data_IF_912063235654
#
_entry.id   IF_912063235654
#
_cell.length_a   1.000
_cell.length_b   1.000
_cell.length_c   1.000
_cell.angle_alpha   90.00
_cell.angle_beta   90.00
_cell.angle_gamma   90.00
#
_symmetry.space_group_name_H-M   'P 1'
#
loop_
_entity.id
_entity.type
_entity.pdbx_description
1 polymer ?
#
# COMPACT_ATOMS: atom_id res chain seq x y z
N UNK A 1 20.87 -21.84 -56.85
CA UNK A 1 20.31 -20.61 -56.31
C UNK A 1 20.36 -21.20 -54.86
N UNK A 2 20.72 -20.33 -53.68
CA UNK A 2 20.89 -20.66 -52.40
C UNK A 2 19.49 -20.05 -51.46
N UNK A 3 19.05 -21.50 -51.06
CA UNK A 3 17.64 -20.77 -50.43
C UNK A 3 18.22 -19.82 -48.60
N UNK A 4 17.96 -18.77 -48.70
CA UNK A 4 18.40 -18.12 -47.38
C UNK A 4 17.39 -18.39 -46.05
N UNK A 5 17.30 -18.88 -45.33
CA UNK A 5 16.54 -19.41 -44.26
C UNK A 5 17.30 -17.88 -42.80
N UNK A 6 16.24 -17.34 -42.78
CA UNK A 6 15.75 -15.84 -41.74
C UNK A 6 15.54 -16.84 -40.56
N UNK A 7 16.93 -16.79 -39.59
CA UNK A 7 16.65 -17.45 -38.16
C UNK A 7 15.96 -16.10 -37.60
N UNK A 8 14.73 -16.05 -36.82
CA UNK A 8 14.06 -15.41 -36.01
C UNK A 8 14.63 -15.47 -34.55
N UNK A 9 15.70 -14.65 -34.15
CA UNK A 9 15.83 -14.50 -32.96
C UNK A 9 14.76 -13.88 -32.29
N UNK A 10 14.61 -14.60 -31.13
CA UNK A 10 13.30 -14.30 -30.21
C UNK A 10 13.99 -14.17 -28.89
N UNK A 11 14.29 -12.84 -28.65
CA UNK A 11 14.97 -12.02 -27.34
C UNK A 11 13.99 -11.97 -26.54
N UNK A 12 13.41 -13.16 -26.05
CA UNK A 12 12.23 -13.38 -23.92
C UNK A 12 13.40 -12.74 -23.41
N UNK A 13 13.60 -11.44 -23.19
CA UNK A 13 13.98 -10.67 -21.98
C UNK A 13 12.77 -10.78 -20.99
N UNK A 14 12.50 -12.12 -20.59
CA UNK A 14 11.44 -11.95 -19.14
C UNK A 14 12.64 -11.18 -18.19
N UNK A 15 12.16 -10.15 -17.97
CA UNK A 15 12.67 -9.19 -16.42
C UNK A 15 12.11 -10.38 -15.17
N UNK A 16 12.76 -11.14 -15.36
CA UNK A 16 12.68 -11.65 -13.89
C UNK A 16 13.03 -10.51 -13.01
N UNK A 17 12.07 -10.05 -12.29
CA UNK A 17 12.76 -9.83 -10.80
C UNK A 17 13.47 -10.69 -10.21
N UNK A 18 15.33 -10.41 -10.19
CA UNK A 18 15.94 -11.18 -9.79
C UNK A 18 15.77 -10.82 -8.69
N UNK A 19 15.02 -11.70 -7.89
CA UNK A 19 14.66 -11.93 -6.03
C UNK A 19 16.43 -12.02 -5.73
N UNK A 20 17.50 -11.17 -5.43
CA UNK A 20 18.04 -11.20 -4.48
C UNK A 20 17.43 -11.94 -3.34
N UNK A 21 18.25 -12.96 -2.97
CA UNK A 21 17.82 -13.64 -1.85
C UNK A 21 17.23 -13.49 -0.75
N UNK A 22 15.98 -13.18 -0.13
CA UNK A 22 15.88 -12.49 0.85
C UNK A 22 16.85 -12.71 1.88
N UNK A 23 17.43 -11.63 2.65
CA UNK A 23 17.63 -11.32 3.79
C UNK A 23 16.55 -11.75 4.72
N UNK A 24 16.28 -13.15 5.73
CA UNK A 24 15.38 -13.40 5.62
C UNK A 24 14.30 -12.50 6.30
N UNK A 25 12.60 -12.98 6.10
CA UNK A 25 11.73 -12.68 6.21
C UNK A 25 11.80 -11.94 7.87
N UNK A 26 10.98 -10.63 7.77
CA UNK A 26 11.13 -9.80 9.30
C UNK A 26 9.87 -10.84 9.91
N UNK A 27 10.33 -10.95 11.37
CA UNK A 27 9.10 -11.22 12.11
C UNK A 27 9.59 -10.45 13.48
N UNK A 28 8.25 -10.30 14.00
CA UNK A 28 8.18 -9.88 15.17
C UNK A 28 8.90 -10.77 16.83
N UNK A 29 9.48 -12.22 16.43
CA UNK A 29 9.82 -13.12 17.50
C UNK A 29 10.77 -12.39 18.14
N UNK A 30 11.46 -12.85 18.91
CA UNK A 30 12.40 -12.35 20.03
C UNK A 30 12.57 -10.29 20.41
N UNK A 31 11.29 -10.02 20.00
CA UNK A 31 11.48 -8.71 20.69
C UNK A 31 12.66 -7.63 19.80
N UNK A 32 12.06 -7.52 18.54
CA UNK A 32 13.13 -6.95 17.74
C UNK A 32 13.23 -5.24 18.21
N UNK A 33 12.05 -4.49 18.92
CA UNK A 33 12.23 -3.80 19.41
C UNK A 33 12.96 -3.57 20.58
N UNK A 34 12.94 -4.37 21.72
CA UNK A 34 13.35 -4.64 22.95
C UNK A 34 12.63 -3.41 23.91
N UNK A 35 11.45 -3.68 23.57
CA UNK A 35 10.35 -2.83 23.95
C UNK A 35 8.94 -3.17 23.80
N UNK A 36 8.86 -4.68 24.00
CA UNK A 36 7.83 -5.49 24.03
C UNK A 36 6.63 -5.12 23.15
N UNK A 37 6.82 -4.88 21.89
CA UNK A 37 5.44 -4.42 21.09
C UNK A 37 5.67 -5.93 20.15
N UNK A 38 4.64 -6.27 19.82
CA UNK A 38 3.38 -5.52 19.40
C UNK A 38 2.15 -5.34 20.95
N UNK A 39 2.78 -6.25 22.07
CA UNK A 39 2.28 -6.22 23.44
C UNK A 39 3.16 -5.50 24.48
N UNK A 40 3.16 -4.32 24.14
CA UNK A 40 4.23 -3.63 25.82
C UNK A 40 3.22 -3.41 26.85
N UNK A 41 4.16 -3.79 28.10
CA UNK A 41 3.90 -3.67 28.77
C UNK A 41 3.22 -1.59 29.51
N UNK A 42 2.53 -1.18 30.53
CA UNK A 42 2.31 0.12 30.84
C UNK A 42 3.39 0.87 30.95
N UNK A 43 4.85 0.58 31.66
CA UNK A 43 5.87 1.28 31.18
C UNK A 43 6.79 1.38 30.37
N UNK A 44 6.50 0.47 29.10
CA UNK A 44 6.90 0.38 28.08
C UNK A 44 6.45 1.28 26.91
N UNK A 45 5.01 1.10 26.97
CA UNK A 45 4.23 2.08 26.65
C UNK A 45 4.31 3.49 26.41
N UNK A 46 5.29 3.73 28.38
CA UNK A 46 5.42 5.00 28.41
C UNK A 46 6.59 5.55 27.08
N UNK A 47 7.49 4.56 27.72
CA UNK A 47 8.92 4.79 26.97
C UNK A 47 8.74 4.96 25.18
N UNK A 48 7.90 4.23 24.28
CA UNK A 48 7.32 4.29 22.89
C UNK A 48 6.71 5.48 22.83
N UNK A 49 5.69 6.20 23.82
CA UNK A 49 4.95 7.41 24.03
C UNK A 49 6.35 8.76 23.68
N UNK A 50 7.64 8.57 24.89
CA UNK A 50 8.29 9.42 25.04
C UNK A 50 9.38 9.49 23.78
N UNK A 51 9.13 8.43 23.11
CA UNK A 51 10.08 8.19 21.39
C UNK A 51 9.13 8.81 20.57
N UNK A 52 7.98 8.57 20.70
CA UNK A 52 6.76 8.96 19.70
C UNK A 52 6.62 10.87 19.46
N UNK A 53 7.46 11.35 20.90
CA UNK A 53 7.02 12.85 21.14
C UNK A 53 5.40 13.20 21.56
N UNK A 54 5.02 11.76 22.08
CA UNK A 54 4.08 12.07 22.23
C UNK A 54 2.52 10.34 22.58
N UNK A 55 1.52 10.82 23.38
CA UNK A 55 1.00 9.85 24.22
C UNK A 55 0.24 9.49 23.06
N UNK A 56 -0.97 8.13 23.43
CA UNK A 56 -1.69 7.60 22.87
C UNK A 56 -3.18 8.68 23.18
N UNK A 57 -4.04 8.78 22.76
CA UNK A 57 -5.09 9.62 23.06
C UNK A 57 -5.23 9.56 24.58
N UNK A 58 -5.98 10.10 25.38
CA UNK A 58 -6.57 10.10 26.39
C UNK A 58 -7.89 9.44 26.35
N UNK A 59 -7.97 8.07 26.34
CA UNK A 59 -9.63 7.46 26.59
C UNK A 59 -10.21 8.77 27.38
N UNK A 60 -11.58 8.91 26.88
CA UNK A 60 -12.07 10.33 27.80
C UNK A 60 -12.47 9.41 28.43
N UNK A 61 -12.06 9.19 29.80
CA UNK A 61 -12.65 8.57 30.85
C UNK A 61 -14.21 8.84 30.94
N UNK A 62 -14.64 8.01 30.88
CA UNK A 62 -16.33 8.03 30.37
C UNK A 62 -17.01 8.82 30.29
N UNK A 63 -16.71 9.39 28.98
CA UNK A 63 -16.68 10.58 28.91
C UNK A 63 -18.53 10.43 29.04
N UNK A 64 -19.58 11.78 30.23
CA UNK A 64 -20.87 10.85 30.69
C UNK A 64 -21.61 10.88 29.49
N UNK A 65 -21.23 11.58 28.49
CA UNK A 65 -22.06 11.37 27.05
C UNK A 65 -22.09 10.61 25.86
N UNK A 66 -20.83 9.57 26.27
CA UNK A 66 -20.46 8.64 25.20
C UNK A 66 -21.10 7.61 24.93
N UNK A 67 -21.07 7.44 23.53
CA UNK A 67 -22.56 6.82 23.06
C UNK A 67 -22.41 5.39 23.46
N UNK A 68 -22.75 4.39 24.03
CA UNK A 68 -23.10 3.18 24.06
C UNK A 68 -23.43 1.93 23.30
N UNK A 69 -23.26 2.70 22.18
CA UNK A 69 -23.49 2.08 20.88
C UNK A 69 -22.27 1.78 19.99
N UNK A 70 -21.93 0.43 20.16
CA UNK A 70 -20.78 0.06 19.51
C UNK A 70 -20.30 0.03 18.03
N UNK A 71 -19.41 0.51 17.28
CA UNK A 71 -19.09 0.59 16.15
C UNK A 71 -19.72 0.16 14.95
N UNK A 72 -20.33 0.16 13.89
CA UNK A 72 -20.35 -0.40 13.22
C UNK A 72 -19.71 -1.82 12.73
N UNK A 73 -20.01 -2.68 11.67
CA UNK A 73 -19.01 -3.81 11.41
C UNK A 73 -18.56 -3.44 10.19
N UNK A 74 -18.49 -2.82 9.33
CA UNK A 74 -17.88 -1.79 8.53
C UNK A 74 -16.82 -1.17 9.08
N UNK A 75 -16.59 -0.11 10.01
CA UNK A 75 -16.01 0.71 10.92
C UNK A 75 -15.39 -0.21 11.56
N UNK A 76 -15.29 -1.38 12.29
CA UNK A 76 -14.55 -2.75 13.07
C UNK A 76 -13.50 -2.89 11.67
N UNK A 77 -13.94 -3.23 10.23
CA UNK A 77 -12.88 -3.70 9.53
C UNK A 77 -12.05 -3.13 8.98
N UNK A 78 -12.44 -1.35 8.86
CA UNK A 78 -11.35 -0.11 8.97
C UNK A 78 -10.64 -0.34 9.98
N UNK A 79 -10.96 -0.65 11.45
CA UNK A 79 -9.93 -0.55 12.34
C UNK A 79 -8.93 -1.49 12.41
N UNK A 80 -9.41 -3.01 11.84
CA UNK A 80 -9.10 -3.66 11.72
C UNK A 80 -7.67 -4.08 10.37
N UNK A 81 -8.08 -3.00 9.71
CA UNK A 81 -6.98 -2.71 8.54
C UNK A 81 -6.21 -1.90 9.09
N UNK A 82 -6.39 -0.49 9.87
CA UNK A 82 -5.62 0.35 10.27
C UNK A 82 -3.97 -0.28 11.02
N UNK A 83 -4.98 -1.33 11.74
CA UNK A 83 -3.77 -2.21 12.91
C UNK A 83 -3.20 -2.92 11.89
N UNK A 84 -3.30 -3.30 10.87
CA UNK A 84 -2.86 -4.16 9.91
C UNK A 84 -2.00 -3.79 9.22
N UNK A 85 -2.09 -2.08 8.83
CA UNK A 85 -1.15 -1.47 7.89
C UNK A 85 0.28 -1.29 8.95
N UNK A 86 -0.52 -0.60 10.12
CA UNK A 86 0.61 -0.07 11.30
C UNK A 86 1.19 -0.98 11.87
N UNK A 87 1.17 -2.12 11.77
CA UNK A 87 1.99 -3.25 12.86
C UNK A 87 2.73 -3.94 10.80
N UNK A 88 2.55 -3.66 9.92
CA UNK A 88 3.43 -3.30 8.76
C UNK A 88 4.41 -2.21 8.65
N UNK A 89 4.26 -1.11 8.82
CA UNK A 89 4.58 -0.02 9.47
C UNK A 89 5.73 0.01 10.32
N UNK A 90 5.38 -0.64 11.80
CA UNK A 90 6.94 -0.87 12.62
C UNK A 90 7.81 -2.18 11.86
N UNK A 91 7.41 -2.57 11.51
CA UNK A 91 7.72 -3.92 10.65
C UNK A 91 9.19 -3.27 9.83
N UNK A 92 8.32 -2.61 8.71
CA UNK A 92 9.36 -1.82 7.63
C UNK A 92 10.69 -0.60 8.71
N UNK A 93 10.36 -0.02 9.57
CA UNK A 93 10.83 0.98 10.27
C UNK A 93 12.29 0.17 10.91
N UNK A 94 11.24 -0.73 11.17
CA UNK A 94 12.67 -1.84 12.55
C UNK A 94 13.29 -2.52 11.81
N UNK A 95 12.79 -2.51 10.54
CA UNK A 95 14.58 -3.39 9.48
C UNK A 95 15.00 -2.47 8.96
N UNK A 96 14.44 -0.90 8.56
CA UNK A 96 15.35 -0.25 8.13
C UNK A 96 16.39 0.02 9.24
N UNK A 97 15.92 0.50 10.39
CA UNK A 97 16.84 0.90 11.51
C UNK A 97 17.82 0.44 11.55
N UNK A 98 17.48 -0.90 11.83
CA UNK A 98 18.57 -2.65 11.84
C UNK A 98 19.82 -2.29 11.03
N UNK A 99 19.45 -2.06 9.96
CA UNK A 99 20.20 -2.18 8.47
C UNK A 99 20.80 -0.96 8.84
N UNK A 100 20.29 0.13 8.91
CA UNK A 100 21.79 1.69 9.34
C UNK A 100 22.24 0.89 10.32
N UNK A 101 21.94 0.70 11.45
CA UNK A 101 22.60 0.38 12.71
C UNK A 101 23.73 -0.33 12.69
N UNK A 102 23.38 -1.31 11.92
CA UNK A 102 24.26 -2.51 11.65
C UNK A 102 25.36 -2.08 10.34
N UNK A 103 25.27 -1.22 9.81
CA UNK A 103 26.17 -0.81 8.64
C UNK A 103 25.55 -1.63 7.65
N UNK A 104 24.64 -2.39 7.05
CA UNK A 104 24.57 -3.40 6.17
C UNK A 104 24.92 -2.39 4.88
N UNK A 105 25.47 -3.23 4.32
CA UNK A 105 26.05 -2.60 2.49
C UNK A 105 24.36 -2.43 1.92
N UNK A 106 24.99 -1.06 1.28
CA UNK A 106 24.09 -0.22 0.82
C UNK A 106 23.13 0.29 2.17
N UNK A 107 23.04 0.45 3.46
CA UNK A 107 22.38 1.30 4.19
C UNK A 107 23.52 2.11 5.10
N UNK A 108 24.52 2.01 5.19
CA UNK A 108 25.97 2.59 5.77
C UNK A 108 25.91 4.16 5.45
N UNK A 109 26.16 4.98 6.04
CA UNK A 109 25.77 6.26 5.86
C UNK A 109 27.64 7.03 6.89
N UNK A 110 28.20 7.14 5.60
CA UNK A 110 29.78 7.36 6.61
C UNK A 110 29.30 8.49 6.91
N UNK A 111 28.87 9.85 7.12
CA UNK A 111 28.66 10.66 8.35
C UNK A 111 28.08 10.49 9.68
N UNK A 112 29.03 10.35 10.42
CA UNK A 112 28.27 9.64 11.73
C UNK A 112 26.95 10.95 12.06
N UNK A 113 27.00 12.10 12.37
CA UNK A 113 26.44 13.38 12.45
C UNK A 113 25.19 13.08 11.34
N UNK A 114 25.12 12.71 10.36
CA UNK A 114 23.90 12.41 9.41
C UNK A 114 23.10 10.87 9.51
N UNK A 115 23.99 10.44 10.59
CA UNK A 115 23.47 9.06 10.58
C UNK A 115 22.67 8.82 11.81
N UNK A 116 23.22 9.71 12.53
CA UNK A 116 22.30 10.14 13.95
C UNK A 116 21.45 11.11 13.48
N UNK A 117 21.30 11.91 13.02
CA UNK A 117 20.01 12.71 12.92
C UNK A 117 18.98 12.03 12.00
N UNK A 118 19.52 11.17 11.17
CA UNK A 118 18.60 9.75 10.34
C UNK A 118 17.95 8.89 11.07
N UNK A 119 18.66 8.76 12.15
CA UNK A 119 18.36 7.61 12.87
C UNK A 119 17.24 8.08 14.43
N UNK A 120 17.38 9.26 14.87
CA UNK A 120 16.50 10.08 15.48
C UNK A 120 15.28 10.25 14.62
N UNK A 121 15.62 10.72 13.66
CA UNK A 121 14.34 10.90 13.16
C UNK A 121 13.37 9.41 12.88
N UNK A 122 13.75 8.46 12.20
CA UNK A 122 13.38 7.12 11.68
C UNK A 122 12.89 6.63 13.03
N UNK A 123 13.49 6.72 14.74
CA UNK A 123 13.37 6.27 15.88
C UNK A 123 11.85 6.61 16.36
N UNK A 124 11.71 7.87 16.16
CA UNK A 124 10.83 8.93 16.26
C UNK A 124 9.11 8.35 15.53
N UNK A 125 9.44 8.07 14.17
CA UNK A 125 8.67 7.45 13.37
C UNK A 125 8.06 6.24 13.86
N UNK A 126 8.99 4.94 13.64
CA UNK A 126 8.68 4.11 14.40
C UNK A 126 8.08 4.22 15.71
N UNK A 127 8.04 4.76 16.59
CA UNK A 127 7.52 4.86 17.45
C UNK A 127 5.95 5.26 17.28
N UNK A 128 5.84 6.25 16.42
CA UNK A 128 4.29 7.19 16.09
C UNK A 128 3.71 5.82 15.61
N UNK A 129 4.30 5.18 14.68
CA UNK A 129 3.64 3.75 14.25
C UNK A 129 3.09 2.79 15.11
N UNK A 130 4.25 2.28 16.13
CA UNK A 130 3.99 1.92 17.40
C UNK A 130 2.34 2.25 18.19
N UNK A 131 2.16 3.57 18.80
CA UNK A 131 1.44 4.21 19.10
C UNK A 131 0.03 3.87 17.93
N UNK A 132 0.11 4.34 16.33
CA UNK A 132 -1.14 4.36 16.17
C UNK A 132 -1.76 2.69 16.18
N UNK A 133 -1.08 1.72 15.95
CA UNK A 133 -0.85 -0.01 15.90
C UNK A 133 -2.10 -0.21 17.10
N UNK A 134 -1.28 0.50 18.72
CA UNK A 134 -1.97 -0.01 19.70
C UNK A 134 -3.07 1.22 19.61
N UNK A 135 -3.31 2.06 18.92
CA UNK A 135 -4.82 2.86 19.27
C UNK A 135 -5.47 1.98 18.49
N UNK A 136 -5.37 1.53 17.53
CA UNK A 136 -6.15 0.92 16.66
C UNK A 136 -6.35 -0.83 17.19
N UNK A 137 -5.58 -1.20 17.69
CA UNK A 137 -6.18 -2.48 18.34
C UNK A 137 -6.67 -2.30 19.79
N UNK A 138 -6.17 -1.24 20.80
CA UNK A 138 -7.04 -1.27 21.69
C UNK A 138 -8.55 -0.55 21.41
N UNK A 139 -8.87 0.55 20.44
CA UNK A 139 -10.32 0.83 19.47
C UNK A 139 -10.72 -0.87 19.32
N UNK A 140 -10.12 -2.04 18.79
CA UNK A 140 -10.68 -3.16 18.40
C UNK A 140 -11.06 -3.63 20.14
N UNK A 141 -10.05 -3.71 21.05
CA UNK A 141 -10.35 -4.51 22.13
C UNK A 141 -11.53 -3.92 22.97
N UNK A 142 -11.27 -2.37 23.02
CA UNK A 142 -12.69 -1.71 23.88
C UNK A 142 -13.96 -2.46 23.15
N UNK A 143 -13.98 -2.62 21.83
CA UNK A 143 -15.15 -3.16 21.57
C UNK A 143 -15.24 -4.66 21.33
N UNK A 144 -14.22 -5.68 22.26
CA UNK A 144 -14.53 -6.92 22.08
C UNK A 144 -14.31 -7.69 21.10
N UNK A 145 -13.24 -6.68 20.08
CA UNK A 145 -12.56 -7.66 18.62
C UNK A 145 -11.09 -8.14 19.26
N UNK A 146 -11.38 -9.07 18.76
CA UNK A 146 -9.48 -9.72 18.40
C UNK A 146 -8.90 -8.25 18.33
N UNK A 147 -7.82 -8.24 18.94
CA UNK A 147 -6.35 -7.22 18.27
C UNK A 147 -5.94 -7.93 17.15
N UNK A 148 -5.56 -7.11 16.03
CA UNK A 148 -4.49 -7.71 14.90
C UNK A 148 -3.28 -8.19 15.25
N UNK A 149 -2.78 -9.31 15.23
CA UNK A 149 -1.66 -9.46 15.28
C UNK A 149 -0.06 -9.51 13.80
N UNK A 150 0.84 -9.08 14.13
CA UNK A 150 1.71 -8.48 13.16
C UNK A 150 1.55 -10.47 12.48
N UNK A 151 2.33 -9.72 11.12
CA UNK A 151 2.61 -11.52 10.06
C UNK A 151 3.89 -11.11 9.97
N UNK A 152 4.57 -12.13 8.96
CA UNK A 152 5.74 -12.24 8.58
C UNK A 152 6.12 -10.97 7.14
N UNK A 153 7.32 -10.47 6.87
CA UNK A 153 7.19 -9.49 6.17
C UNK A 153 8.70 -9.37 5.71
N UNK A 154 8.14 -8.91 4.01
CA UNK A 154 9.48 -9.13 3.21
C UNK A 154 9.41 -8.03 2.25
N UNK A 155 10.71 -7.02 2.99
CA UNK A 155 11.04 -5.85 2.17
C UNK A 155 11.95 -5.59 1.09
N UNK A 156 11.57 -5.09 -0.63
CA UNK A 156 12.29 -5.79 -1.69
C UNK A 156 13.23 -4.36 -1.80
N UNK A 157 14.21 -4.40 -0.36
CA UNK A 157 15.07 -3.20 -0.57
C UNK A 157 16.34 -3.33 -0.20
N UNK A 158 17.54 -2.84 -1.13
CA UNK A 158 19.00 -3.44 -0.56
C UNK A 158 19.88 -2.00 -0.38
N UNK A 159 18.76 -1.23 -0.38
CA UNK A 159 19.75 0.21 0.08
C UNK A 159 19.14 1.18 0.86
N UNK A 160 19.16 2.14 1.17
CA UNK A 160 18.51 3.31 2.08
C UNK A 160 17.64 3.83 1.33
N UNK A 161 18.33 4.61 0.01
CA UNK A 161 17.36 5.47 -1.06
C UNK A 161 16.04 4.24 -1.60
N UNK A 162 16.69 3.08 -1.68
CA UNK A 162 15.14 2.21 -1.97
C UNK A 162 14.36 2.38 -1.30
N UNK A 163 14.76 2.29 0.29
CA UNK A 163 14.06 2.17 1.24
C UNK A 163 13.56 2.89 1.42
N UNK A 164 14.02 4.46 1.66
CA UNK A 164 13.18 5.43 2.35
C UNK A 164 12.04 5.97 0.47
N UNK A 165 12.15 5.43 -0.33
CA UNK A 165 11.52 5.24 -1.28
C UNK A 165 10.21 4.33 -1.64
N UNK A 166 10.23 3.92 -0.76
CA UNK A 166 9.50 2.83 -0.88
C UNK A 166 8.54 2.91 0.42
N UNK A 167 9.12 3.75 1.29
CA UNK A 167 8.01 4.36 2.56
C UNK A 167 7.41 5.55 1.96
N UNK A 168 8.13 6.51 1.34
CA UNK A 168 7.18 7.46 0.78
C UNK A 168 6.19 6.54 -0.13
N UNK A 169 6.53 5.86 -1.13
CA UNK A 169 4.96 4.95 -2.12
C UNK A 169 4.23 4.26 -1.06
N UNK A 170 4.49 3.69 0.03
CA UNK A 170 3.36 2.84 0.94
C UNK A 170 2.35 3.93 1.95
N UNK A 171 3.69 4.83 1.99
CA UNK A 171 2.63 6.11 2.78
C UNK A 171 2.04 6.63 1.62
N UNK A 172 1.70 6.81 0.55
CA UNK A 172 1.28 7.27 -0.41
C UNK A 172 0.08 6.94 -0.34
N UNK A 173 -0.10 5.71 -0.36
CA UNK A 173 -1.11 4.52 -0.80
C UNK A 173 -2.09 4.70 0.63
N UNK A 174 -1.24 4.85 1.94
CA UNK A 174 -2.17 4.84 3.24
C UNK A 174 -3.14 6.52 3.37
N UNK A 175 -2.36 7.83 2.97
CA UNK A 175 -2.59 8.81 3.28
C UNK A 175 -3.86 8.80 1.65
N UNK A 176 -4.12 8.19 0.76
CA UNK A 176 -5.23 7.51 -0.29
C UNK A 176 -6.02 7.07 0.43
N UNK A 177 -6.03 6.42 1.18
CA UNK A 177 -6.97 5.03 1.70
C UNK A 177 -8.14 6.10 2.84
N UNK A 178 -7.38 6.63 3.91
CA UNK A 178 -7.66 7.00 5.37
C UNK A 178 -8.96 8.13 5.39
N UNK A 179 -8.79 9.15 3.86
CA UNK A 179 -9.94 9.63 3.96
C UNK A 179 -11.32 9.09 3.75
N UNK A 180 -11.12 8.21 2.72
CA UNK A 180 -12.26 6.65 2.67
C UNK A 180 -12.44 6.24 3.86
N UNK A 181 -11.97 5.93 5.16
CA UNK A 181 -12.02 5.45 5.77
C UNK A 181 -12.69 6.42 6.95
N UNK A 182 -12.60 7.68 7.10
CA UNK A 182 -13.19 8.45 7.37
C UNK A 182 -14.46 8.90 7.00
N UNK A 183 -14.85 9.17 6.05
CA UNK A 183 -15.99 9.23 5.19
C UNK A 183 -17.17 7.89 5.65
N UNK A 184 -16.41 6.52 5.94
CA UNK A 184 -17.16 5.40 6.05
C UNK A 184 -17.72 5.30 7.70
N UNK A 185 -16.78 5.86 7.84
CA UNK A 185 -17.43 6.48 9.16
C UNK A 185 -18.01 7.49 10.02
N UNK A 186 -18.37 8.59 9.41
CA UNK A 186 -19.20 9.24 9.43
C UNK A 186 -20.46 8.64 8.81
N UNK A 187 -20.39 8.34 7.09
CA UNK A 187 -21.64 7.66 7.08
C UNK A 187 -22.45 6.52 8.31
N UNK A 188 -21.61 5.71 8.38
CA UNK A 188 -21.83 4.50 9.58
C UNK A 188 -22.30 5.13 10.64
N UNK A 189 -22.08 6.81 11.42
CA UNK A 189 -22.43 7.13 12.37
C UNK A 189 -21.64 7.26 13.47
N UNK A 190 -20.45 6.76 13.34
CA UNK A 190 -19.37 6.25 14.21
C UNK A 190 -17.92 7.77 13.89
N UNK A 191 -18.74 8.92 14.31
CA UNK A 191 -18.03 9.94 14.54
C UNK A 191 -16.90 9.98 15.34
N UNK A 192 -17.17 9.44 16.60
CA UNK A 192 -15.92 9.53 17.78
C UNK A 192 -14.77 9.21 16.74
N UNK A 193 -14.56 8.59 15.95
CA UNK A 193 -13.15 7.84 15.06
C UNK A 193 -12.61 8.89 14.14
N UNK A 194 -13.37 9.76 13.78
CA UNK A 194 -13.24 10.25 12.51
C UNK A 194 -11.85 11.54 12.97
N UNK A 195 -11.51 11.93 14.27
CA UNK A 195 -10.91 12.91 14.59
C UNK A 195 -9.51 12.28 14.67
N UNK A 196 -9.53 10.93 15.07
CA UNK A 196 -8.44 9.80 15.44
C UNK A 196 -7.80 9.84 14.07
N UNK A 197 -8.62 9.37 12.96
CA UNK A 197 -8.00 8.91 11.74
C UNK A 197 -7.37 10.40 10.83
N UNK A 198 -7.66 11.18 11.28
CA UNK A 198 -7.93 12.81 10.99
C UNK A 198 -6.40 13.19 11.18
N UNK A 199 -6.02 12.99 12.30
CA UNK A 199 -4.64 13.41 13.39
C UNK A 199 -3.59 12.57 12.75
N UNK A 200 -3.67 11.36 12.70
CA UNK A 200 -3.27 10.09 11.93
C UNK A 200 -2.96 10.50 10.40
N UNK A 201 -3.66 11.16 9.16
CA UNK A 201 -3.80 11.62 8.24
C UNK A 201 -2.31 12.76 8.04
N UNK A 202 -3.15 13.69 8.90
CA UNK A 202 -2.03 14.98 9.19
C UNK A 202 -0.19 14.58 9.42
N UNK A 203 -0.20 13.19 10.17
CA UNK A 203 0.99 13.22 10.73
C UNK A 203 1.41 12.15 9.52
N UNK A 204 1.08 11.39 9.17
CA UNK A 204 1.51 10.46 8.08
C UNK A 204 2.02 11.16 6.96
N UNK A 205 1.39 12.95 6.78
CA UNK A 205 1.46 14.08 6.00
C UNK A 205 3.13 14.20 5.78
N UNK A 206 3.20 14.21 7.26
CA UNK A 206 4.50 14.63 7.88
C UNK A 206 5.58 13.73 6.94
N UNK A 207 5.34 12.50 7.83
CA UNK A 207 5.72 11.85 7.32
C UNK A 207 6.83 11.48 5.89
N UNK A 208 5.61 11.68 5.27
CA UNK A 208 5.60 11.74 3.58
C UNK A 208 6.29 12.69 3.03
N UNK A 209 6.22 13.65 3.85
CA UNK A 209 7.03 15.13 3.67
C UNK A 209 8.21 15.22 3.37
N UNK A 210 8.86 14.17 4.63
CA UNK A 210 10.65 14.13 4.70
C UNK A 210 10.86 12.91 3.77
N UNK A 211 10.48 11.69 3.62
CA UNK A 211 10.42 10.65 2.79
C UNK A 211 11.03 11.49 1.63
N UNK A 212 10.28 12.81 1.00
CA UNK A 212 10.27 13.03 -0.18
C UNK A 212 11.04 13.74 -0.53
N UNK A 213 11.78 14.40 0.54
CA UNK A 213 13.15 14.73 0.47
C UNK A 213 14.63 14.25 0.97
N UNK A 214 14.19 13.58 1.02
CA UNK A 214 15.64 12.44 0.85
C UNK A 214 15.76 12.01 -0.91
N UNK A 215 15.01 12.27 -1.97
CA UNK A 215 15.26 12.10 -2.82
C UNK A 215 15.79 13.52 -3.81
N UNK A 216 17.05 14.01 -3.30
CA UNK A 216 17.31 14.77 -3.94
C UNK A 216 17.49 14.81 -5.21
N UNK A 217 18.07 14.01 -6.08
CA UNK A 217 18.22 13.99 -7.31
C UNK A 217 16.55 14.33 -8.33
N UNK A 218 16.18 13.89 -8.16
CA UNK A 218 14.26 13.88 -8.68
C UNK A 218 14.04 15.45 -8.19
N UNK A 219 14.56 16.28 -7.01
CA UNK A 219 14.40 17.30 -6.51
C UNK A 219 12.79 17.55 -5.96
N UNK A 220 12.28 16.11 -5.45
CA UNK A 220 10.96 16.20 -4.68
C UNK A 220 10.68 17.44 -3.89
N UNK A 221 9.67 18.07 -3.57
CA UNK A 221 9.39 18.96 -2.72
C UNK A 221 8.96 18.26 -1.42
N UNK A 222 8.46 18.73 -0.49
CA UNK A 222 7.26 17.89 0.71
C UNK A 222 6.05 17.58 0.18
N UNK A 223 5.15 18.11 -0.21
CA UNK A 223 4.01 17.91 -0.79
C UNK A 223 4.27 17.40 -2.21
N UNK A 224 3.40 16.46 -2.66
CA UNK A 224 3.41 15.91 -3.63
C UNK A 224 2.38 16.28 -4.56
N UNK A 225 1.45 16.80 -4.04
CA UNK A 225 0.15 17.45 -4.93
C UNK A 225 -0.89 18.36 -3.78
N UNK A 226 -1.63 19.29 -4.38
CA UNK A 226 -2.36 19.73 -3.47
C UNK A 226 -3.41 18.96 -3.12
N UNK A 227 -4.06 17.84 -3.78
CA UNK A 227 -5.31 16.85 -3.52
C UNK A 227 -4.55 15.71 -3.84
N UNK A 228 -4.08 14.75 -3.07
CA UNK A 228 -3.69 13.77 -2.90
C UNK A 228 -4.85 12.50 -3.71
N UNK A 229 -4.40 11.51 -4.27
CA UNK A 229 -5.25 10.15 -4.95
C UNK A 229 -5.80 9.63 -3.81
N UNK A 230 -7.23 9.32 -4.32
CA UNK A 230 -7.86 9.10 -3.47
C UNK A 230 -7.71 7.28 -3.92
N UNK A 231 -8.42 6.67 -2.51
CA UNK A 231 -8.06 4.81 -2.22
C UNK A 231 -8.97 4.74 -1.62
N UNK A 232 -9.43 3.41 -1.35
CA UNK A 232 -10.11 2.57 -0.40
C UNK A 232 -9.48 1.60 0.00
N UNK A 233 -9.30 0.97 1.23
CA UNK A 233 -8.73 0.40 2.02
C UNK A 233 -8.88 -0.99 1.02
N UNK A 234 -9.58 -1.70 0.49
CA UNK A 234 -9.70 -2.38 -0.57
C UNK A 234 -8.13 -2.77 -1.39
N UNK A 235 -7.53 -1.52 -2.06
CA UNK A 235 -6.72 -1.26 -2.67
C UNK A 235 -5.58 -1.13 -2.05
N UNK A 236 -5.55 -0.66 -0.89
CA UNK A 236 -4.49 -0.73 0.25
C UNK A 236 -3.79 -2.25 0.94
N UNK A 237 -5.18 -2.44 1.29
CA UNK A 237 -5.08 -4.05 2.02
C UNK A 237 -4.47 -5.19 0.79
N UNK A 238 -5.41 -5.04 -0.39
CA UNK A 238 -4.27 -5.49 -1.75
C UNK A 238 -2.86 -5.49 -1.82
N UNK A 239 -2.96 -3.82 -1.93
CA UNK A 239 -1.17 -3.82 -2.40
C UNK A 239 0.11 -4.19 -1.24
N UNK A 240 -0.56 -3.50 0.01
CA UNK A 240 0.23 -4.53 1.28
C UNK A 240 0.17 -6.22 1.44
N UNK A 241 -0.51 -6.45 1.25
CA UNK A 241 -0.79 -8.04 1.29
C UNK A 241 0.00 -8.74 0.25
N UNK A 242 -0.26 -8.26 -1.13
CA UNK A 242 0.43 -8.95 -2.04
C UNK A 242 2.10 -8.83 -1.96
N UNK A 243 2.58 -7.28 -1.91
CA UNK A 243 4.10 -7.47 -2.18
C UNK A 243 4.44 -7.87 -1.00
N UNK A 244 4.06 -7.71 0.34
CA UNK A 244 5.29 -7.02 1.24
C UNK A 244 4.92 -8.55 2.55
N UNK A 245 3.61 -8.78 2.40
CA UNK A 245 3.32 -10.38 3.37
C UNK A 245 3.55 -11.49 3.21
N UNK A 246 4.28 -11.99 3.65
CA UNK A 246 4.70 -13.95 3.48
C UNK A 246 3.30 -14.57 3.85
N UNK A 247 3.11 -15.05 2.75
CA UNK A 247 1.78 -16.11 2.45
C UNK A 247 1.89 -17.13 3.73
N UNK A 248 0.67 -16.65 4.45
CA UNK A 248 0.17 -18.11 4.95
C UNK A 248 0.72 -17.40 6.66
N UNK A 249 1.90 -16.22 6.94
CA UNK A 249 2.53 -16.11 8.01
C UNK A 249 1.17 -15.10 9.10
N UNK A 250 0.24 -14.53 8.48
CA UNK A 250 -0.58 -13.69 9.69
C UNK A 250 -1.26 -14.53 10.62
N UNK A 251 -1.01 -14.40 11.62
CA UNK A 251 -1.72 -15.34 12.69
C UNK A 251 -3.40 -15.38 12.58
N UNK A 252 -3.95 -14.19 12.34
CA UNK A 252 -5.38 -13.99 12.77
C UNK A 252 -5.88 -12.97 11.44
N UNK A 253 -5.24 -13.33 9.96
CA UNK A 253 -5.72 -12.45 8.66
C UNK A 253 -7.10 -13.06 8.64
N UNK A 254 -7.80 -14.09 9.14
CA UNK A 254 -9.44 -14.43 8.72
C UNK A 254 -9.99 -13.34 9.48
N UNK A 255 -9.37 -12.36 10.49
CA UNK A 255 -10.34 -11.52 11.44
C UNK A 255 -11.01 -10.46 9.98
N UNK A 256 -9.86 -10.23 9.11
CA UNK A 256 -10.01 -9.08 8.37
C UNK A 256 -10.26 -9.72 6.79
N UNK A 257 -9.78 -10.95 6.54
CA UNK A 257 -10.65 -11.39 5.39
C UNK A 257 -12.18 -11.90 5.06
N UNK A 258 -12.42 -12.43 6.45
CA UNK A 258 -13.68 -12.96 6.57
C UNK A 258 -15.04 -12.25 6.56
N UNK A 259 -14.40 -10.89 6.33
CA UNK A 259 -15.31 -9.78 6.76
C UNK A 259 -15.64 -9.36 5.30
N UNK A 260 -16.58 -9.67 4.80
CA UNK A 260 -17.51 -9.06 3.55
C UNK A 260 -17.19 -7.76 2.90
N UNK A 261 -16.70 -6.53 3.63
CA UNK A 261 -16.42 -5.42 3.63
C UNK A 261 -15.09 -4.75 2.85
N UNK A 262 -14.43 -5.99 3.00
CA UNK A 262 -12.86 -5.95 2.50
C UNK A 262 -12.72 -6.84 1.72
N UNK A 263 -11.67 -7.10 0.34
CA UNK A 263 -11.26 -7.93 -0.81
C UNK A 263 -9.80 -7.43 -0.53
N UNK A 264 -9.15 -8.71 -0.85
CA UNK A 264 -8.29 -8.56 -1.88
C UNK A 264 -8.48 -9.37 -2.75
N UNK A 265 -8.09 -8.67 -3.96
CA UNK A 265 -8.12 -8.29 -5.44
C UNK A 265 -6.50 -9.55 -5.95
N UNK A 266 -6.85 -9.69 -7.26
CA UNK A 266 -5.75 -10.21 -7.77
C UNK A 266 -4.78 -9.10 -7.99
N UNK A 267 -3.34 -9.68 -8.06
CA UNK A 267 -2.45 -8.59 -8.56
C UNK A 267 -2.21 -8.18 -9.52
N UNK A 268 -2.48 -7.43 -9.74
CA UNK A 268 -2.17 -5.80 -10.92
C UNK A 268 -0.48 -5.74 -11.34
N UNK A 269 0.17 -6.20 -11.98
CA UNK A 269 1.96 -6.10 -11.79
C UNK A 269 1.44 -4.93 -12.87
N UNK A 270 2.49 -3.70 -12.67
CA UNK A 270 2.99 -2.70 -13.75
C UNK A 270 4.07 -2.98 -14.51
N UNK A 271 4.39 -3.27 -15.70
CA UNK A 271 5.52 -4.15 -15.82
C UNK A 271 6.30 -2.88 -16.47
N UNK A 272 6.00 -2.10 -17.64
CA UNK A 272 6.57 -0.53 -17.50
C UNK A 272 7.24 -0.18 -16.67
N UNK A 273 8.70 -0.19 -16.31
CA UNK A 273 9.60 0.53 -15.23
C UNK A 273 9.02 0.62 -13.78
N UNK A 274 8.51 -0.71 -13.58
CA UNK A 274 7.63 -0.81 -11.94
C UNK A 274 6.98 -0.24 -11.57
N UNK A 275 6.00 0.66 -12.62
CA UNK A 275 5.88 1.70 -12.03
C UNK A 275 6.06 3.55 -12.09
N UNK A 276 7.44 2.98 -12.25
CA UNK A 276 7.91 4.54 -12.08
C UNK A 276 7.69 5.13 -13.00
N UNK A 277 6.82 5.60 -13.49
CA UNK A 277 6.86 6.33 -14.98
C UNK A 277 7.32 7.53 -15.14
N UNK A 278 7.57 7.74 -16.93
CA UNK A 278 8.08 9.45 -17.28
C UNK A 278 6.67 9.69 -17.45
N UNK A 279 7.14 11.54 -17.16
CA UNK A 279 5.84 12.43 -16.91
C UNK A 279 5.57 12.86 -18.48
N UNK A 280 4.57 11.67 -19.21
CA UNK A 280 4.68 11.35 -20.40
C UNK A 280 3.38 10.51 -20.85
N UNK A 281 2.37 11.03 -21.88
CA UNK A 281 1.67 9.46 -22.48
C UNK A 281 2.47 8.85 -23.28
N UNK A 282 1.83 7.64 -22.83
CA UNK A 282 2.78 6.52 -22.99
C UNK A 282 2.34 5.51 -22.81
N UNK A 283 2.27 4.28 -23.75
CA UNK A 283 1.44 2.95 -23.34
C UNK A 283 2.02 2.02 -22.04
N UNK A 284 1.75 1.81 -21.29
CA UNK A 284 2.05 0.74 -20.06
C UNK A 284 1.64 -0.24 -20.15
N UNK A 285 2.77 -1.15 -20.11
CA UNK A 285 2.40 -2.76 -19.79
C UNK A 285 1.98 -3.03 -18.70
N UNK A 286 1.09 -4.22 -18.66
CA UNK A 286 0.64 -4.56 -17.46
C UNK A 286 0.16 -5.89 -17.48
N UNK A 287 0.31 -6.49 -16.21
CA UNK A 287 -0.03 -8.37 -15.83
C UNK A 287 -0.82 -8.42 -14.91
N UNK A 288 -1.51 -9.62 -15.04
CA UNK A 288 -2.35 -10.43 -14.11
C UNK A 288 -2.64 -11.95 -14.42
N UNK A 289 -2.78 -12.50 -13.09
CA UNK A 289 -2.94 -13.74 -13.26
C UNK A 289 -4.63 -13.96 -12.97
N UNK A 290 -4.93 -14.97 -13.91
CA UNK A 290 -6.49 -15.43 -13.82
C UNK A 290 -6.54 -17.29 -13.55
N UNK A 291 -7.57 -17.39 -12.86
CA UNK A 291 -7.75 -19.19 -12.95
C UNK A 291 -8.30 -19.61 -13.98
N UNK A 292 -9.03 -18.58 -14.52
CA UNK A 292 -10.01 -18.63 -15.72
C UNK A 292 -10.34 -17.66 -16.37
N UNK A 293 -10.35 -17.81 -17.73
CA UNK A 293 -10.69 -16.57 -18.72
C UNK A 293 -12.61 -16.58 -18.89
N UNK A 294 -13.24 -15.84 -18.37
CA UNK A 294 -14.49 -15.66 -18.40
C UNK A 294 -15.17 -15.02 -19.30
N UNK A 295 -16.22 -15.20 -19.83
CA UNK A 295 -16.94 -15.09 -21.38
C UNK A 295 -17.17 -13.96 -21.05
N UNK A 296 -17.38 -13.33 -20.24
CA UNK A 296 -17.81 -11.93 -20.05
C UNK A 296 -16.31 -10.69 -20.24
N UNK A 297 -15.16 -11.19 -20.02
CA UNK A 297 -13.93 -10.99 -20.80
C UNK A 297 -14.43 -10.44 -22.06
N UNK A 298 -14.95 -11.08 -23.25
CA UNK A 298 -14.94 -11.40 -24.28
C UNK A 298 -15.76 -10.55 -24.52
N UNK A 299 -15.93 -9.49 -25.47
CA UNK A 299 -16.52 -8.92 -26.53
C UNK A 299 -17.50 -9.89 -27.51
N UNK A 300 -18.12 -9.25 -28.22
CA UNK A 300 -18.51 -10.04 -29.40
C UNK A 300 -17.83 -10.54 -30.12
N UNK A 301 -16.38 -10.16 -30.78
CA UNK A 301 -16.02 -10.43 -31.17
C UNK A 301 -14.10 -11.43 -30.64
N UNK A 302 -15.22 -11.78 -29.84
CA UNK A 302 -14.04 -12.19 -28.53
C UNK A 302 -12.31 -11.86 -28.52
N UNK A 303 -12.79 -10.39 -28.76
CA UNK A 303 -11.82 -9.47 -28.08
C UNK A 303 -12.24 -9.14 -26.72
N UNK A 304 -10.90 -8.53 -26.31
CA UNK A 304 -11.19 -8.21 -24.93
C UNK A 304 -11.74 -7.36 -24.40
N UNK A 305 -12.62 -6.63 -24.65
CA UNK A 305 -13.61 -5.39 -24.50
C UNK A 305 -14.97 -5.28 -24.05
N UNK A 306 -14.66 -6.58 -23.28
CA UNK A 306 -15.56 -6.77 -21.51
C UNK A 306 -14.54 -6.29 -20.36
N UNK A 307 -13.60 -5.71 -20.90
CA UNK A 307 -12.80 -5.97 -19.71
C UNK A 307 -12.02 -3.89 -19.96
N UNK A 308 -11.44 -3.11 -18.90
CA UNK A 308 -11.30 -1.69 -19.01
C UNK A 308 -10.05 -1.57 -17.93
N UNK A 309 -9.52 -0.51 -17.90
CA UNK A 309 -8.17 -0.67 -17.23
C UNK A 309 -8.78 0.91 -16.90
N UNK A 310 -8.80 1.06 -15.35
CA UNK A 310 -9.00 2.24 -15.10
C UNK A 310 -8.00 2.79 -13.93
N UNK A 311 -7.70 4.28 -14.11
CA UNK A 311 -7.37 4.96 -13.20
C UNK A 311 -7.45 6.17 -12.39
N UNK A 312 -7.10 5.88 -10.96
CA UNK A 312 -7.90 6.60 -10.50
C UNK A 312 -6.14 7.47 -9.79
N UNK A 313 -6.31 9.16 -9.83
CA UNK A 313 -5.30 9.62 -9.49
C UNK A 313 -6.03 11.05 -8.83
N UNK A 314 -5.51 11.79 -8.20
CA UNK A 314 -5.82 13.20 -7.39
C UNK A 314 -7.08 13.15 -6.63
N UNK A 315 -8.14 13.72 -6.55
CA UNK A 315 -9.64 13.15 -6.33
C UNK A 315 -10.24 13.46 -7.85
N UNK A 316 -10.08 13.30 -8.58
CA UNK A 316 -10.53 13.46 -9.62
C UNK A 316 -11.43 12.02 -9.88
N UNK A 317 -12.27 12.24 -11.26
CA UNK A 317 -13.23 11.07 -11.72
C UNK A 317 -12.18 10.20 -12.27
N UNK A 318 -12.46 8.77 -11.91
CA UNK A 318 -11.84 7.86 -12.46
C UNK A 318 -11.59 7.62 -14.06
N UNK A 319 -10.15 7.52 -14.52
CA UNK A 319 -10.61 7.43 -16.20
C UNK A 319 -10.31 5.69 -16.36
N UNK A 320 -11.13 5.63 -17.56
CA UNK A 320 -11.22 3.97 -18.15
C UNK A 320 -10.67 4.14 -19.23
N UNK A 321 -10.04 3.07 -19.42
CA UNK A 321 -8.92 3.09 -20.82
C UNK A 321 -9.25 1.66 -21.20
N UNK A 322 -8.86 1.50 -22.69
CA UNK A 322 -8.92 0.30 -23.19
C UNK A 322 -7.80 -0.61 -23.08
N UNK A 323 -8.15 -1.87 -22.56
CA UNK A 323 -7.02 -2.93 -22.91
C UNK A 323 -6.80 -3.51 -24.70
N UNK A 324 -5.23 -2.96 -24.81
CA UNK A 324 -4.60 -2.93 -25.76
C UNK A 324 -3.66 -4.42 -26.37
N UNK A 325 -3.31 -5.30 -27.15
CA UNK A 325 -2.51 -5.86 -27.25
C UNK A 325 -2.70 -6.72 -26.26
N UNK A 326 -3.55 -7.74 -25.92
CA UNK A 326 -3.70 -8.30 -24.77
C UNK A 326 -3.54 -9.64 -25.08
N UNK A 327 -2.64 -10.32 -24.51
CA UNK A 327 -2.31 -12.12 -24.71
C UNK A 327 -2.60 -12.52 -23.86
N UNK A 328 -2.74 -13.55 -23.40
CA UNK A 328 -3.20 -14.98 -22.74
C UNK A 328 -2.18 -15.98 -22.66
N UNK A 329 -1.44 -16.52 -22.09
CA UNK A 329 -0.40 -17.67 -21.99
C UNK A 329 -0.91 -18.35 -20.46
N UNK A 330 -0.69 -19.51 -20.95
CA UNK A 330 -1.20 -20.82 -20.04
C UNK A 330 -0.19 -20.71 -18.66
N UNK A 331 0.34 -20.84 -17.90
CA UNK A 331 1.17 -21.32 -17.09
C UNK A 331 0.89 -22.55 -15.73
N UNK A 332 1.76 -22.86 -15.19
CA UNK A 332 1.90 -23.77 -13.82
C UNK A 332 0.58 -22.93 -12.61
N UNK A 333 0.51 -21.98 -12.74
CA UNK A 333 0.07 -21.01 -11.49
C UNK A 333 -1.31 -20.35 -12.27
N UNK A 334 -1.91 -20.63 -13.03
CA UNK A 334 -2.89 -20.12 -14.24
C UNK A 334 -2.86 -19.48 -15.43
N UNK A 335 -3.63 -18.63 -15.83
CA UNK A 335 -3.21 -17.71 -17.24
C UNK A 335 -3.31 -16.36 -16.66
N UNK A 336 -1.80 -16.41 -17.30
CA UNK A 336 -1.35 -14.85 -17.43
C UNK A 336 -2.11 -14.14 -18.63
N UNK A 337 -2.81 -13.09 -18.42
CA UNK A 337 -3.37 -12.09 -18.95
C UNK A 337 -2.34 -10.78 -19.08
N UNK A 338 -1.65 -10.49 -19.87
CA UNK A 338 -0.95 -9.51 -20.03
C UNK A 338 -1.54 -8.53 -21.59
N UNK A 339 -1.05 -7.18 -21.07
CA UNK A 339 -1.83 -6.16 -22.36
C UNK A 339 -0.81 -4.56 -22.10
N UNK A 340 -1.54 -3.55 -23.06
CA UNK A 340 -1.14 -2.24 -22.89
C UNK A 340 -2.30 -1.65 -22.38
N UNK A 341 -1.91 0.14 -21.86
CA UNK A 341 -3.04 0.74 -21.57
C UNK A 341 -2.40 1.70 -21.95
N UNK A 342 -3.29 3.23 -22.30
CA UNK A 342 -2.47 4.36 -22.33
C UNK A 342 -2.70 4.99 -21.12
N UNK A 343 -1.43 5.73 -21.11
CA UNK A 343 -1.32 6.81 -19.76
C UNK A 343 -1.89 8.07 -19.90
N UNK A 344 -2.65 8.79 -20.14
CA UNK A 344 -3.12 10.03 -20.22
C UNK A 344 -2.47 11.32 -19.27
N UNK A 345 -0.89 11.30 -19.21
CA UNK A 345 -0.44 12.31 -18.28
C UNK A 345 -0.54 13.42 -19.25
N UNK A 346 -0.94 14.29 -18.84
CA UNK A 346 -1.47 15.84 -18.93
C UNK A 346 -0.70 17.08 -17.95
N UNK A 347 0.32 16.59 -17.03
CA UNK A 347 1.14 16.93 -16.13
C UNK A 347 0.23 18.31 -15.15
N UNK A 348 -1.13 18.63 -15.25
CA UNK A 348 -1.89 19.40 -14.55
C UNK A 348 -3.00 18.82 -13.72
N UNK A 349 -3.89 18.59 -14.69
CA UNK A 349 -5.41 17.58 -14.41
C UNK A 349 -4.78 16.20 -13.98
N UNK A 350 -3.85 15.17 -14.94
CA UNK A 350 -4.06 14.24 -14.31
C UNK A 350 -2.55 13.26 -14.51
N UNK A 351 -2.71 12.82 -13.78
CA UNK A 351 -0.56 11.64 -14.00
C UNK A 351 0.60 11.93 -13.37
N UNK A 352 0.33 13.31 -12.68
CA UNK A 352 1.10 13.52 -11.25
C UNK A 352 1.27 12.66 -9.75
N UNK A 353 2.14 12.41 -8.95
CA UNK A 353 2.03 11.55 -7.86
C UNK A 353 1.54 10.24 -8.17
N UNK A 354 0.99 9.76 -6.89
CA UNK A 354 0.34 8.13 -6.67
C UNK A 354 -0.71 8.26 -8.11
N UNK A 355 -0.58 7.06 -8.56
CA UNK A 355 -1.57 6.63 -9.12
C UNK A 355 -2.09 4.88 -9.73
N UNK A 356 -3.50 5.36 -8.65
CA UNK A 356 -4.01 3.47 -9.15
C UNK A 356 -4.95 2.92 -9.92
N UNK A 357 -4.17 1.94 -10.73
CA UNK A 357 -4.77 1.32 -11.42
C UNK A 357 -5.55 0.17 -11.24
N UNK A 358 -6.85 -0.33 -11.84
CA UNK A 358 -7.27 -1.58 -11.30
C UNK A 358 -8.18 -1.75 -12.71
N UNK A 359 -8.14 -3.06 -13.13
CA UNK A 359 -8.89 -3.93 -14.06
C UNK A 359 -10.16 -4.39 -13.90
N UNK A 360 -11.67 -3.59 -14.35
CA UNK A 360 -12.72 -4.00 -13.96
C UNK A 360 -13.25 -4.64 -15.55
N UNK A 361 -14.72 -4.87 -15.18
CA UNK A 361 -15.68 -5.33 -16.22
C UNK A 361 -15.97 -4.01 -16.50
N UNK A 362 -16.06 -3.71 -18.01
CA UNK A 362 -16.17 -2.73 -18.96
C UNK A 362 -17.33 -2.20 -19.00
N UNK A 363 -18.71 -2.64 -18.11
CA UNK A 363 -19.98 -2.13 -18.06
C UNK A 363 -20.05 -2.31 -16.67
N UNK A 364 -18.91 -1.96 -15.70
CA UNK A 364 -19.08 -1.15 -14.04
C UNK A 364 -19.10 0.54 -14.44
N UNK A 365 -19.67 0.58 -12.66
CA UNK A 365 -20.09 1.91 -12.29
C UNK A 365 -18.23 2.46 -12.51
N UNK A 366 -17.70 3.34 -12.85
CA UNK A 366 -16.71 3.90 -12.71
C UNK A 366 -16.53 5.46 -12.04
N UNK A 367 -17.84 5.99 -11.91
CA UNK A 367 -18.19 6.90 -11.15
C UNK A 367 -17.29 7.81 -10.11
N UNK A 368 -16.34 6.47 -9.04
CA UNK A 368 -16.19 6.70 -7.97
C UNK A 368 -14.63 5.75 -7.77
N UNK A 369 -14.02 6.03 -6.91
CA UNK A 369 -12.90 5.43 -6.03
C UNK A 369 -13.53 3.97 -5.38
N UNK A 370 -14.98 4.35 -4.76
CA UNK A 370 -15.48 3.01 -4.17
C UNK A 370 -16.02 1.86 -4.88
N UNK A 371 -17.11 2.94 -6.10
CA UNK A 371 -17.40 2.19 -7.22
C UNK A 371 -16.10 1.47 -7.98
N UNK A 372 -15.51 1.86 -8.76
CA UNK A 372 -14.28 0.68 -9.40
C UNK A 372 -14.09 0.06 -8.26
N UNK A 373 -13.51 0.50 -6.98
CA UNK A 373 -12.61 -0.78 -6.09
C UNK A 373 -13.76 -1.94 -5.95
N UNK A 374 -15.41 -2.38 -5.71
CA UNK A 374 -16.60 -3.01 -5.66
C UNK A 374 -16.41 -3.84 -6.99
N UNK A 375 -16.08 -3.23 -8.18
CA UNK A 375 -16.04 -3.77 -9.25
C UNK A 375 -14.36 -4.69 -9.75
N UNK A 376 -13.36 -4.03 -9.03
CA UNK A 376 -12.49 -4.51 -9.04
C UNK A 376 -11.72 -6.36 -9.47
N UNK A 377 -11.25 -6.51 -10.54
CA UNK A 377 -10.68 -7.96 -10.72
C UNK A 377 -9.45 -7.89 -10.01
N UNK A 378 -8.89 -7.24 -10.89
CA UNK A 378 -7.13 -7.24 -10.39
C UNK A 378 -6.84 -5.90 -10.07
N UNK A 379 -5.63 -5.44 -9.23
CA UNK A 379 -5.44 -4.28 -8.46
C UNK A 379 -4.85 -4.19 -6.90
N UNK A 380 -4.36 -2.86 -6.42
CA UNK A 380 -4.19 -2.22 -7.36
C UNK A 380 -2.76 -2.33 -8.34
N UNK A 381 -2.35 -1.87 -9.49
CA UNK A 381 -1.34 -1.20 -9.87
C UNK A 381 -1.13 0.02 -9.42
N UNK A 382 0.45 -0.10 -8.81
CA UNK A 382 1.12 1.09 -8.68
C UNK A 382 1.64 1.64 -9.05
N UNK A 383 1.09 3.43 -9.84
CA UNK A 383 1.96 3.95 -10.41
C UNK A 383 2.44 5.01 -9.82
N UNK A 384 3.99 5.64 -10.06
CA UNK A 384 4.25 7.25 -9.43
C UNK A 384 5.57 8.00 -10.38
N UNK A 385 4.98 8.95 -10.52
CA UNK A 385 5.05 9.82 -11.55
C UNK A 385 5.18 11.27 -10.51
N UNK A 386 6.24 11.43 -11.07
CA UNK A 386 6.83 12.88 -10.12
C UNK A 386 8.04 13.71 -11.20
#
# INVERSE_FOLDING_TARGET
MRSVSAAVLIFSCVASIASAAPTGAFTFDNDPLHNGFPNPSPDQIIKIEQAAHGSLPIAAAAAKNATSKAPSADTLTSLRFIAFNELFEVAFFTSLINNITAGVDGFKINNGTAQKYLLDDLTAIQAQEELHALNANNGLKANKQNPIQPCQYVFPTTNLKDAIALASKFTDIVLATLPDIQTGFATNGDNGLIRGVGAVIGQEGEQNGFYRQFDKKNKKIPSALPFLTAGTRNFAFSALNQNFVVPGSCPNIQDITNDKNIAIFDALAVETDGGNLKPQTQNVKFSFVASEIKPEWKGTNSDWTGLSLVYINQQNAPISEKLLNVQATVGSNGITISFEASFPFDGVAFGNGLTLAAVVPSNSDVSSVTTVSAATLAGPGLIEVN
#
